data_IF_571624185604
#
_entry.id   IF_571624185604
#
_cell.length_a   1.000
_cell.length_b   1.000
_cell.length_c   1.000
_cell.angle_alpha   90.00
_cell.angle_beta   90.00
_cell.angle_gamma   90.00
#
_symmetry.space_group_name_H-M   'P 1'
#
loop_
_entity.id
_entity.type
_entity.pdbx_description
1 polymer ?
#
# COMPACT_ATOMS: atom_id res chain seq x y z
N UNK A 1 52.13 -48.80 58.43
CA UNK A 1 52.20 -49.18 58.21
C UNK A 1 50.87 -48.61 56.83
N UNK A 2 50.69 -48.14 56.05
CA UNK A 2 49.73 -47.65 55.17
C UNK A 2 48.36 -48.03 55.24
N UNK A 3 47.34 -46.94 55.10
CA UNK A 3 46.04 -47.62 53.99
C UNK A 3 45.32 -48.03 54.55
N UNK A 4 43.75 -48.14 54.38
CA UNK A 4 43.04 -47.27 53.41
C UNK A 4 41.45 -46.83 53.48
N UNK A 5 41.02 -45.89 53.67
CA UNK A 5 39.49 -44.87 53.30
C UNK A 5 38.34 -45.48 53.06
N UNK A 6 36.79 -45.29 53.49
CA UNK A 6 36.22 -44.86 52.52
C UNK A 6 34.67 -44.29 53.22
N UNK A 7 34.16 -43.29 52.54
CA UNK A 7 32.96 -42.39 53.31
C UNK A 7 31.73 -42.50 53.11
N UNK A 8 30.75 -42.10 54.28
CA UNK A 8 29.62 -42.73 54.44
C UNK A 8 28.80 -41.22 54.41
N UNK A 9 27.49 -41.59 52.99
CA UNK A 9 26.38 -40.22 53.47
C UNK A 9 25.28 -40.52 54.06
N UNK A 10 24.89 -39.62 54.98
CA UNK A 10 23.33 -40.13 55.59
C UNK A 10 23.14 -38.65 55.10
N UNK A 11 21.40 -39.26 54.37
CA UNK A 11 20.54 -37.85 54.90
C UNK A 11 19.25 -37.64 55.54
N UNK A 12 18.77 -36.33 55.82
CA UNK A 12 17.93 -36.29 56.62
C UNK A 12 16.81 -34.49 56.54
N UNK A 13 15.59 -35.00 56.17
CA UNK A 13 14.43 -34.44 56.65
C UNK A 13 14.79 -33.00 57.11
N UNK A 14 13.93 -31.94 56.57
CA UNK A 14 13.75 -30.74 57.08
C UNK A 14 12.73 -29.66 56.65
N UNK A 15 11.13 -29.71 57.66
CA UNK A 15 10.11 -28.89 57.56
C UNK A 15 10.40 -27.36 57.09
N UNK A 16 9.19 -26.95 57.09
CA UNK A 16 8.60 -25.33 56.43
C UNK A 16 8.95 -24.69 57.76
N UNK A 17 8.44 -23.53 58.06
CA UNK A 17 8.56 -21.92 57.71
C UNK A 17 9.17 -21.09 58.73
N UNK A 18 10.01 -19.84 58.24
CA UNK A 18 9.84 -18.38 58.55
C UNK A 18 10.77 -17.52 57.84
N UNK A 19 9.84 -16.20 58.00
CA UNK A 19 10.54 -15.29 56.87
C UNK A 19 11.80 -14.48 57.89
N UNK A 20 12.67 -13.89 57.35
CA UNK A 20 13.26 -12.67 57.45
C UNK A 20 14.32 -12.51 56.60
N UNK A 21 14.38 -11.42 55.39
CA UNK A 21 15.24 -10.12 54.86
C UNK A 21 16.56 -10.49 53.76
N UNK A 22 16.16 -9.79 53.15
CA UNK A 22 17.38 -9.38 52.13
C UNK A 22 18.35 -10.04 51.65
N UNK A 23 18.00 -10.51 49.80
CA UNK A 23 19.60 -10.22 49.34
C UNK A 23 18.95 -9.76 47.83
N UNK A 24 20.04 -8.30 47.79
CA UNK A 24 20.24 -7.42 46.84
C UNK A 24 20.04 -7.98 45.49
N UNK A 25 19.87 -7.53 44.37
CA UNK A 25 19.17 -8.04 43.14
C UNK A 25 20.47 -8.24 42.49
N UNK A 26 21.15 -9.26 42.08
CA UNK A 26 21.55 -9.26 40.44
C UNK A 26 21.45 -8.69 39.62
N UNK A 27 22.38 -8.98 38.13
CA UNK A 27 21.59 -8.13 37.28
C UNK A 27 20.29 -8.98 36.53
N UNK A 28 19.49 -8.00 36.89
CA UNK A 28 18.51 -8.13 36.42
C UNK A 28 18.88 -9.21 35.11
N UNK A 29 18.25 -9.68 34.13
CA UNK A 29 17.37 -10.30 33.10
C UNK A 29 16.75 -9.30 32.52
N UNK A 30 17.22 -8.66 31.14
CA UNK A 30 16.50 -7.47 30.58
C UNK A 30 15.03 -7.69 30.24
N UNK A 31 13.89 -6.97 30.84
CA UNK A 31 12.69 -6.84 30.83
C UNK A 31 12.72 -6.55 29.46
N UNK A 32 12.84 -7.28 28.58
CA UNK A 32 12.03 -5.99 27.17
C UNK A 32 10.74 -5.56 27.62
N UNK A 33 11.13 -4.21 27.08
CA UNK A 33 9.90 -3.40 27.37
C UNK A 33 8.74 -3.55 26.43
N UNK A 34 7.62 -3.96 27.02
CA UNK A 34 6.38 -4.69 26.29
C UNK A 34 5.87 -3.50 25.26
N UNK A 35 6.27 -2.77 25.16
CA UNK A 35 6.14 -1.88 24.02
C UNK A 35 6.91 -2.08 22.92
N UNK A 36 8.11 -2.20 22.81
CA UNK A 36 8.76 -3.08 22.16
C UNK A 36 8.27 -4.24 21.06
N UNK A 37 8.22 -5.07 22.25
CA UNK A 37 7.51 -6.61 21.51
C UNK A 37 6.51 -6.15 21.45
N UNK A 38 6.05 -4.69 21.55
CA UNK A 38 4.17 -5.03 20.80
C UNK A 38 4.49 -4.51 19.36
N UNK A 39 5.44 -3.50 19.17
CA UNK A 39 6.18 -3.18 17.79
C UNK A 39 6.19 -3.79 16.95
N UNK A 40 6.97 -4.83 17.59
CA UNK A 40 7.46 -5.68 17.01
C UNK A 40 5.86 -6.72 16.50
N UNK A 41 5.60 -6.93 17.15
CA UNK A 41 3.93 -7.96 17.10
C UNK A 41 3.24 -6.80 16.02
N UNK A 42 3.54 -5.97 15.96
CA UNK A 42 2.67 -5.31 15.19
C UNK A 42 3.89 -5.04 13.60
N UNK A 43 4.69 -5.48 13.21
CA UNK A 43 5.65 -5.96 11.72
C UNK A 43 7.21 -5.23 11.97
N UNK A 44 6.85 -3.90 13.16
CA UNK A 44 8.51 -3.74 12.56
C UNK A 44 9.49 -3.76 13.82
N UNK A 45 11.22 -3.97 12.34
CA UNK A 45 12.13 -4.70 13.04
C UNK A 45 12.46 -3.79 14.26
N UNK A 46 12.99 -5.08 15.37
CA UNK A 46 13.41 -4.27 16.17
C UNK A 46 14.83 -3.94 16.75
N UNK A 47 15.91 -4.28 15.43
CA UNK A 47 16.89 -3.60 15.31
C UNK A 47 17.13 -2.21 14.86
N UNK A 48 15.49 -1.74 14.29
CA UNK A 48 15.79 -0.48 13.66
C UNK A 48 14.55 0.24 14.66
N UNK A 49 14.21 -0.26 15.77
CA UNK A 49 13.25 0.88 16.77
C UNK A 49 14.48 1.04 17.70
N UNK A 50 14.70 2.00 17.62
CA UNK A 50 15.30 3.28 18.25
C UNK A 50 14.79 4.10 19.28
N UNK A 51 14.53 3.42 20.77
CA UNK A 51 13.89 4.44 21.64
C UNK A 51 15.00 5.60 22.22
N UNK A 52 13.81 6.59 22.19
CA UNK A 52 14.25 7.58 22.29
C UNK A 52 13.23 8.58 23.67
N UNK A 53 13.66 9.98 24.59
CA UNK A 53 13.14 10.35 25.79
C UNK A 53 11.60 10.56 25.18
N UNK A 54 11.13 10.44 24.31
CA UNK A 54 9.32 11.24 23.83
C UNK A 54 9.09 9.87 23.01
N UNK A 55 9.47 8.71 23.01
CA UNK A 55 8.91 7.68 22.31
C UNK A 55 9.71 6.96 21.35
N UNK A 56 9.57 6.40 20.29
CA UNK A 56 10.24 5.37 19.35
C UNK A 56 10.63 6.00 18.23
N UNK A 57 12.18 6.17 17.52
CA UNK A 57 12.19 5.92 16.45
C UNK A 57 12.34 4.77 15.64
N UNK A 58 11.81 4.45 14.36
CA UNK A 58 11.58 3.49 13.45
C UNK A 58 11.82 3.41 12.10
N UNK A 59 12.77 2.64 12.04
CA UNK A 59 13.61 2.34 10.00
C UNK A 59 14.24 4.03 10.18
N UNK A 60 14.47 4.45 11.14
CA UNK A 60 15.23 5.74 11.04
C UNK A 60 14.18 6.78 11.07
N UNK A 61 13.19 7.07 10.67
CA UNK A 61 12.37 8.08 10.11
C UNK A 61 10.88 8.16 10.16
N UNK A 62 10.13 7.04 10.75
CA UNK A 62 9.16 7.03 11.58
C UNK A 62 9.04 7.22 12.97
N UNK A 63 8.48 8.13 13.49
CA UNK A 63 8.51 8.60 15.26
C UNK A 63 7.20 7.67 15.12
N UNK A 64 7.02 7.60 16.85
CA UNK A 64 5.62 7.05 17.32
C UNK A 64 6.52 7.52 19.09
N UNK A 65 5.19 8.74 19.58
CA UNK A 65 5.07 9.11 20.31
C UNK A 65 5.01 7.78 21.32
N UNK A 66 4.89 7.99 22.72
CA UNK A 66 5.09 6.73 23.65
C UNK A 66 3.48 6.90 23.87
N UNK A 67 3.02 8.15 23.95
CA UNK A 67 1.11 8.03 23.82
C UNK A 67 0.34 7.43 22.86
N UNK A 68 1.27 7.18 21.39
CA UNK A 68 0.62 6.53 20.21
C UNK A 68 0.91 4.96 20.51
N UNK A 69 2.03 4.81 21.20
CA UNK A 69 2.13 3.17 21.19
C UNK A 69 1.29 2.64 22.06
N UNK A 70 0.90 3.24 23.77
CA UNK A 70 0.24 3.07 24.46
C UNK A 70 -1.12 3.20 23.85
N UNK A 71 -1.78 3.90 22.64
CA UNK A 71 -3.11 3.76 22.50
C UNK A 71 -3.43 2.85 21.66
N UNK A 72 -2.30 2.46 20.70
CA UNK A 72 -2.20 1.61 19.83
C UNK A 72 -2.30 0.09 20.70
N UNK A 73 -1.40 -0.10 21.72
CA UNK A 73 -1.53 -1.52 22.62
C UNK A 73 -2.97 -1.45 23.32
N UNK A 74 -3.47 -0.41 23.52
CA UNK A 74 -5.14 -0.42 23.70
C UNK A 74 -6.33 -0.76 22.90
N UNK A 75 -5.85 -0.39 21.71
CA UNK A 75 -6.67 -0.94 20.77
C UNK A 75 -7.00 -2.27 19.89
N UNK A 76 -5.48 -2.86 20.15
CA UNK A 76 -5.58 -4.31 19.53
C UNK A 76 -6.30 -4.96 20.21
N UNK A 77 -6.63 -4.64 21.94
CA UNK A 77 -7.25 -5.73 22.62
C UNK A 77 -8.96 -4.89 21.74
N UNK A 78 -9.04 -4.53 21.33
CA UNK A 78 -10.33 -4.13 20.76
C UNK A 78 -10.74 -3.65 19.22
N UNK A 79 -10.30 -4.66 18.42
CA UNK A 79 -10.22 -4.20 16.92
C UNK A 79 -9.87 -2.97 16.37
N UNK A 80 -8.51 -4.14 15.41
CA UNK A 80 -7.96 -3.31 14.11
C UNK A 80 -6.95 -2.16 14.55
N UNK A 81 -6.04 -2.32 14.03
CA UNK A 81 -5.06 -0.77 14.16
C UNK A 81 -4.96 -0.56 12.69
N UNK A 82 -6.04 0.45 12.24
CA UNK A 82 -5.96 1.24 10.92
C UNK A 82 -4.79 2.54 11.24
N UNK A 83 -3.98 2.20 10.57
CA UNK A 83 -3.12 3.46 10.32
C UNK A 83 -3.54 4.65 9.32
N UNK A 84 -4.52 4.63 8.89
CA UNK A 84 -5.47 5.36 7.77
C UNK A 84 -6.03 6.25 8.38
N UNK A 85 -5.78 7.46 7.05
CA UNK A 85 -6.88 8.62 7.61
C UNK A 85 -8.27 8.28 7.07
N UNK A 86 -9.71 8.77 8.11
CA UNK A 86 -11.04 8.38 7.46
C UNK A 86 -11.14 9.55 6.45
N UNK A 87 -12.39 8.75 5.47
CA UNK A 87 -12.52 9.75 4.40
C UNK A 87 -13.01 11.09 4.35
N UNK A 88 -13.48 11.61 5.39
CA UNK A 88 -13.84 12.99 5.73
C UNK A 88 -12.62 13.88 5.48
N UNK A 89 -11.65 13.34 6.45
CA UNK A 89 -10.09 13.59 6.38
C UNK A 89 -8.90 13.42 5.65
N UNK A 90 -9.48 12.95 4.37
CA UNK A 90 -8.58 13.15 3.19
C UNK A 90 -8.31 14.37 2.22
N UNK A 91 -9.60 15.18 2.27
CA UNK A 91 -8.95 16.46 1.38
C UNK A 91 -9.09 17.56 2.18
N UNK A 92 -8.20 18.35 1.94
CA UNK A 92 -7.59 19.48 2.52
C UNK A 92 -6.57 19.08 3.61
N UNK A 93 -5.99 18.85 3.76
CA UNK A 93 -5.20 18.24 4.77
C UNK A 93 -3.82 19.23 4.63
N UNK A 94 -4.04 20.33 5.66
CA UNK A 94 -3.11 21.41 5.66
C UNK A 94 -2.40 21.44 6.43
N UNK A 95 -0.97 21.31 5.85
CA UNK A 95 0.54 21.22 6.13
C UNK A 95 0.92 22.72 6.62
N UNK A 96 1.35 23.34 7.41
CA UNK A 96 2.17 24.73 7.51
C UNK A 96 3.66 23.77 8.11
N UNK A 97 4.28 25.16 7.34
CA UNK A 97 6.27 25.25 7.38
C UNK A 97 5.99 26.02 8.41
N UNK A 98 6.55 25.12 9.47
CA UNK A 98 6.86 26.26 10.72
C UNK A 98 8.56 26.44 10.96
N UNK A 99 8.72 27.99 10.36
CA UNK A 99 10.08 28.40 10.04
C UNK A 99 10.99 27.28 9.66
N UNK A 100 10.60 27.05 8.44
CA UNK A 100 11.59 26.56 7.70
C UNK A 100 12.84 27.50 7.06
N UNK A 101 13.92 26.76 6.72
CA UNK A 101 14.88 27.29 5.95
C UNK A 101 14.32 27.11 4.34
N UNK A 102 14.85 28.41 3.59
CA UNK A 102 14.64 28.30 2.39
C UNK A 102 14.09 27.01 1.50
N UNK A 103 14.92 26.57 1.48
CA UNK A 103 15.11 25.56 0.47
C UNK A 103 14.39 24.28 0.91
N UNK A 104 14.07 23.97 2.27
CA UNK A 104 13.20 23.27 2.86
C UNK A 104 11.73 23.54 2.50
N UNK A 105 10.89 25.11 2.78
CA UNK A 105 10.04 25.97 2.52
C UNK A 105 9.66 25.28 0.49
N UNK A 106 10.67 25.65 -0.46
CA UNK A 106 10.71 25.17 -1.58
C UNK A 106 10.14 23.82 -1.87
N UNK A 107 10.99 22.87 -1.19
CA UNK A 107 11.14 21.27 -1.43
C UNK A 107 9.76 21.04 -0.73
N UNK A 108 9.00 21.52 0.23
CA UNK A 108 7.83 21.22 0.41
C UNK A 108 6.24 21.75 -0.15
N UNK A 109 7.00 22.90 -1.10
CA UNK A 109 5.56 23.28 -1.60
C UNK A 109 5.95 22.57 -2.82
N UNK A 110 7.09 21.81 -3.90
CA UNK A 110 6.82 20.96 -4.56
C UNK A 110 6.57 19.50 -4.31
N UNK A 111 6.89 19.31 -2.82
CA UNK A 111 6.19 17.54 -2.69
C UNK A 111 4.84 18.06 -2.58
N UNK A 112 4.39 19.03 -1.92
CA UNK A 112 2.68 18.92 -2.03
C UNK A 112 2.27 18.76 -3.17
N UNK A 113 2.19 19.60 -3.98
CA UNK A 113 2.11 19.54 -5.25
C UNK A 113 2.30 17.99 -6.39
N UNK A 114 3.22 17.54 -5.99
CA UNK A 114 3.54 16.40 -6.64
C UNK A 114 2.56 15.09 -5.94
N UNK A 115 2.23 15.56 -4.44
CA UNK A 115 1.24 14.02 -3.62
C UNK A 115 -0.37 14.52 -4.65
N UNK A 116 -0.72 16.31 -4.72
CA UNK A 116 -1.66 16.70 -5.21
C UNK A 116 -1.79 16.43 -7.01
N UNK A 117 -0.61 16.10 -7.65
CA UNK A 117 -0.51 15.90 -8.95
C UNK A 117 -1.43 13.81 -8.88
N UNK A 118 -0.87 13.24 -8.31
CA UNK A 118 -1.33 11.75 -8.01
C UNK A 118 -2.79 11.77 -8.56
N UNK A 119 -3.27 11.25 -9.50
CA UNK A 119 -4.68 11.27 -9.89
C UNK A 119 -5.25 10.23 -9.33
N UNK A 120 -6.54 10.36 -9.21
CA UNK A 120 -7.34 8.73 -8.82
C UNK A 120 -7.38 8.93 -6.56
N UNK A 121 -6.72 9.32 -6.43
CA UNK A 121 -6.77 9.72 -5.26
C UNK A 121 -7.60 10.51 -4.04
N UNK A 122 -8.28 10.65 -2.97
CA UNK A 122 -8.84 11.59 -2.10
C UNK A 122 -7.87 12.32 -1.79
N UNK A 123 -6.49 11.81 -1.65
CA UNK A 123 -5.97 12.58 -0.52
C UNK A 123 -5.60 14.09 -1.29
N UNK A 124 -5.54 14.99 -0.75
CA UNK A 124 -5.16 16.08 -0.90
C UNK A 124 -4.63 17.18 0.03
N UNK A 125 -3.39 17.59 0.01
CA UNK A 125 -2.59 18.56 0.70
C UNK A 125 -2.68 19.64 -0.23
N UNK A 126 -2.90 20.63 1.32
CA UNK A 126 -3.11 22.24 1.18
C UNK A 126 -2.57 23.25 2.29
N UNK A 127 -1.67 24.03 1.51
CA UNK A 127 -0.56 25.49 2.76
C UNK A 127 -1.88 25.68 3.47
N UNK A 128 -0.87 24.80 5.29
CA UNK A 128 -1.73 25.48 6.56
C UNK A 128 -0.95 26.59 7.02
N UNK A 129 -1.94 26.77 8.05
CA UNK A 129 -0.97 28.45 9.09
C UNK A 129 -1.01 27.55 10.53
N UNK A 130 -0.13 28.67 10.78
CA UNK A 130 -0.38 28.55 12.71
C UNK A 130 -1.45 28.53 12.96
N UNK A 131 -2.23 27.83 13.83
CA UNK A 131 -3.41 27.86 14.82
C UNK A 131 -4.30 26.94 13.43
N UNK A 132 -3.66 26.73 12.38
CA UNK A 132 -5.30 26.24 11.27
C UNK A 132 -4.22 25.42 10.56
N UNK A 133 -4.06 23.77 10.40
CA UNK A 133 -3.17 23.16 10.08
C UNK A 133 -3.52 22.02 10.54
N UNK A 134 -3.61 20.82 10.01
CA UNK A 134 -3.17 19.24 10.14
C UNK A 134 -1.83 18.67 10.37
N UNK A 135 -1.07 18.95 9.64
CA UNK A 135 0.53 18.41 9.59
C UNK A 135 1.34 19.75 9.70
N UNK A 136 1.77 19.81 11.35
CA UNK A 136 3.11 21.14 11.26
C UNK A 136 4.46 20.43 11.21
N UNK A 137 5.25 20.83 9.77
CA UNK A 137 6.37 20.61 9.35
C UNK A 137 7.11 21.50 9.93
N UNK A 138 8.45 21.52 10.86
CA UNK A 138 9.49 22.32 11.50
C UNK A 138 10.81 21.43 11.58
N UNK A 139 12.04 22.51 11.83
CA UNK A 139 12.87 22.09 12.06
C UNK A 139 13.69 21.72 13.89
N UNK A 140 14.03 21.04 13.64
CA UNK A 140 14.52 20.56 14.89
C UNK A 140 16.27 20.72 14.86
N UNK A 141 17.21 21.13 16.14
CA UNK A 141 18.33 21.25 16.04
C UNK A 141 18.89 20.08 15.50
N UNK A 142 18.68 18.78 16.14
CA UNK A 142 19.22 17.65 15.68
C UNK A 142 18.05 16.45 16.07
N UNK A 143 18.01 15.42 15.29
CA UNK A 143 17.26 14.34 15.29
C UNK A 143 17.63 13.28 16.19
N UNK A 144 17.34 12.31 17.26
CA UNK A 144 18.23 11.37 17.68
C UNK A 144 17.41 10.04 16.90
N UNK A 145 18.43 8.89 16.20
CA UNK A 145 19.78 9.32 16.51
C UNK A 145 20.09 10.25 15.45
N UNK A 146 21.65 10.97 15.61
CA UNK A 146 22.05 11.90 14.69
C UNK A 146 22.30 12.18 13.22
N UNK A 147 21.75 10.89 12.88
CA UNK A 147 21.67 10.03 11.48
C UNK A 147 20.45 9.89 11.25
N UNK A 148 19.34 10.46 11.70
CA UNK A 148 18.37 10.50 11.20
C UNK A 148 17.87 11.48 10.56
N UNK A 149 17.35 11.74 9.45
CA UNK A 149 17.24 13.04 8.16
C UNK A 149 15.43 14.10 8.62
N UNK A 150 14.93 13.32 9.05
CA UNK A 150 13.39 14.03 9.01
C UNK A 150 13.00 12.59 9.62
N UNK A 151 11.78 12.71 10.38
CA UNK A 151 10.84 11.58 10.69
C UNK A 151 9.28 12.54 11.15
N UNK A 152 8.39 11.19 10.63
CA UNK A 152 7.21 11.77 10.72
C UNK A 152 5.78 11.11 11.58
N UNK A 153 5.24 11.58 12.11
CA UNK A 153 4.14 10.79 12.68
C UNK A 153 3.30 10.24 11.47
N UNK A 154 2.75 8.86 12.03
CA UNK A 154 1.43 7.91 11.51
C UNK A 154 0.38 8.52 11.88
N UNK A 155 -0.86 8.31 10.65
CA UNK A 155 -2.21 8.79 10.75
C UNK A 155 -2.43 8.00 12.54
N UNK A 156 -3.30 8.79 13.26
CA UNK A 156 -4.01 8.81 14.12
C UNK A 156 -5.52 8.56 14.59
N UNK A 157 -6.43 7.98 15.07
CA UNK A 157 -7.82 8.26 15.65
C UNK A 157 -8.54 8.72 13.45
N UNK A 158 -7.94 8.39 12.48
CA UNK A 158 -8.55 8.88 11.25
C UNK A 158 -8.57 9.84 10.67
N UNK A 159 -7.26 10.61 11.48
CA UNK A 159 -6.50 12.15 11.23
C UNK A 159 -5.30 11.64 10.55
N UNK A 160 -4.79 12.74 9.81
CA UNK A 160 -3.35 12.82 9.44
C UNK A 160 -2.14 12.76 10.20
N UNK A 161 -0.76 12.28 9.97
CA UNK A 161 -0.16 12.16 11.08
C UNK A 161 0.82 13.60 11.35
N UNK A 162 0.29 14.62 12.34
CA UNK A 162 0.18 15.76 13.03
C UNK A 162 1.49 16.36 12.98
N UNK A 163 2.82 15.43 12.63
CA UNK A 163 4.33 16.14 12.28
C UNK A 163 5.18 15.71 12.01
N UNK A 164 5.92 16.77 11.40
CA UNK A 164 7.04 16.03 10.21
C UNK A 164 8.11 17.16 11.15
N UNK A 165 9.50 16.65 11.44
CA UNK A 165 10.63 17.02 12.48
C UNK A 165 11.49 16.83 10.96
N UNK A 166 12.09 18.06 11.04
CA UNK A 166 13.86 17.92 10.33
C UNK A 166 14.77 18.07 10.77
N UNK A 167 15.96 17.29 10.89
CA UNK A 167 16.93 17.90 11.04
C UNK A 167 17.88 19.03 10.34
N UNK A 168 17.80 20.15 11.28
CA UNK A 168 18.36 21.17 10.78
C UNK A 168 20.15 20.51 10.20
N UNK A 169 20.84 19.02 11.07
CA UNK A 169 22.12 19.38 10.21
C UNK A 169 22.15 18.64 8.95
N UNK A 170 20.98 18.66 8.33
CA UNK A 170 20.67 18.10 6.72
C UNK A 170 20.38 19.61 5.77
N UNK A 171 20.44 20.68 6.30
CA UNK A 171 20.22 21.80 5.52
C UNK A 171 21.18 21.93 4.32
N UNK A 172 22.22 21.42 4.85
CA UNK A 172 23.25 21.71 3.07
C UNK A 172 22.57 20.88 1.70
N UNK A 173 21.98 19.99 2.19
CA UNK A 173 21.48 19.50 0.27
C UNK A 173 20.44 19.82 -0.16
N UNK A 174 20.74 19.83 -1.53
CA UNK A 174 20.05 20.31 -2.64
C UNK A 174 18.75 20.11 -2.01
N UNK A 175 18.00 21.13 -3.05
CA UNK A 175 16.31 21.33 -3.40
C UNK A 175 15.81 20.09 -3.64
N UNK A 176 16.60 19.26 -4.62
CA UNK A 176 15.83 18.17 -4.97
C UNK A 176 15.86 16.67 -4.14
N UNK A 177 16.79 16.64 -3.36
CA UNK A 177 16.62 15.73 -2.31
C UNK A 177 16.21 16.46 -0.90
N UNK A 178 15.95 17.54 -1.05
CA UNK A 178 14.77 18.16 0.07
C UNK A 178 13.39 17.81 -0.06
N UNK A 179 12.90 17.81 -1.26
CA UNK A 179 11.73 17.09 -2.37
C UNK A 179 11.54 15.71 -1.83
N UNK A 180 12.21 14.96 -2.04
CA UNK A 180 12.34 13.77 -2.03
C UNK A 180 12.34 13.24 -0.42
N UNK A 181 13.04 13.78 0.50
CA UNK A 181 12.81 13.36 1.69
C UNK A 181 11.35 14.18 2.55
N UNK A 182 10.69 14.87 2.03
CA UNK A 182 9.87 15.75 2.18
C UNK A 182 8.52 14.62 2.15
N UNK A 183 8.73 14.50 0.90
CA UNK A 183 7.44 13.72 -0.22
C UNK A 183 7.52 12.48 0.85
N UNK A 184 8.63 11.88 1.14
CA UNK A 184 8.55 10.40 1.99
C UNK A 184 7.82 10.82 2.67
N UNK A 185 8.18 11.76 3.78
CA UNK A 185 7.73 11.98 5.43
C UNK A 185 5.91 12.38 4.97
N UNK A 186 5.99 13.04 4.05
CA UNK A 186 4.27 13.23 3.86
C UNK A 186 3.85 12.18 3.63
N UNK A 187 4.51 10.51 2.86
CA UNK A 187 3.79 9.73 2.95
C UNK A 187 3.37 8.98 4.01
N UNK A 188 4.78 8.88 5.29
CA UNK A 188 4.00 8.16 6.43
C UNK A 188 2.79 9.02 6.99
N UNK A 189 2.37 10.33 6.54
CA UNK A 189 1.84 11.20 7.73
C UNK A 189 0.36 10.65 6.58
N UNK A 190 -0.35 10.04 5.50
CA UNK A 190 -1.20 9.12 5.18
C UNK A 190 -0.87 7.80 5.46
N UNK A 191 0.22 7.33 6.24
CA UNK A 191 0.27 5.84 6.72
C UNK A 191 0.56 5.04 5.55
N UNK A 192 1.74 5.43 4.93
CA UNK A 192 2.61 4.55 4.37
C UNK A 192 3.61 4.34 4.85
N UNK A 193 4.19 2.91 4.94
CA UNK A 193 5.30 2.77 6.00
C UNK A 193 6.59 2.38 4.56
N UNK A 194 7.54 2.00 5.44
CA UNK A 194 8.61 1.54 4.33
C UNK A 194 8.37 0.03 3.82
N UNK A 195 8.94 0.04 1.89
CA UNK A 195 8.84 -0.76 1.35
C UNK A 195 9.97 -2.00 1.33
N UNK A 196 10.80 -2.01 2.39
CA UNK A 196 12.12 -2.84 2.39
C UNK A 196 12.36 -3.00 3.75
N UNK A 197 11.38 -3.47 4.59
CA UNK A 197 11.18 -4.13 5.76
C UNK A 197 10.98 -5.00 5.81
N UNK A 198 12.06 -6.37 5.09
CA UNK A 198 10.98 -7.20 4.94
C UNK A 198 11.52 -8.78 6.21
N UNK A 199 10.38 -8.84 6.78
CA UNK A 199 10.37 -10.41 7.82
C UNK A 199 9.28 -11.31 6.94
N UNK A 200 9.35 -12.26 7.12
CA UNK A 200 8.57 -13.97 7.45
C UNK A 200 7.78 -13.65 7.74
N UNK A 201 7.30 -12.91 8.83
CA UNK A 201 6.16 -12.61 10.23
C UNK A 201 5.51 -11.89 9.80
N UNK A 202 5.29 -10.84 9.11
CA UNK A 202 4.51 -9.91 8.96
C UNK A 202 2.87 -11.30 7.77
N UNK A 203 3.15 -12.52 7.16
CA UNK A 203 2.22 -13.69 6.95
C UNK A 203 1.33 -14.09 7.69
N UNK A 204 1.36 -13.04 9.23
CA UNK A 204 0.30 -13.71 9.74
C UNK A 204 -0.41 -12.18 10.51
N UNK A 205 0.41 -11.59 10.22
CA UNK A 205 -0.83 -10.35 10.58
C UNK A 205 -0.92 -8.95 9.49
N UNK A 206 -1.51 -9.46 8.23
CA UNK A 206 -1.53 -9.02 6.83
C UNK A 206 -1.92 -7.57 7.16
N UNK A 207 -0.71 -7.18 6.43
CA UNK A 207 -0.17 -6.01 6.07
C UNK A 207 -1.01 -6.18 4.25
N UNK A 208 -2.16 -5.83 4.41
CA UNK A 208 -2.70 -6.42 2.68
C UNK A 208 -1.79 -6.01 2.01
N UNK A 209 -0.72 -6.80 1.02
CA UNK A 209 -0.13 -7.29 0.19
C UNK A 209 -1.31 -6.50 -1.08
N UNK A 210 -0.77 -5.33 -1.76
CA UNK A 210 -1.69 -4.78 -2.30
C UNK A 210 -1.51 -5.11 -3.60
N UNK A 211 -1.95 -5.88 -4.03
CA UNK A 211 -2.22 -7.06 -5.71
C UNK A 211 -1.96 -6.31 -6.36
N UNK A 212 -0.65 -6.25 -7.30
CA UNK A 212 -0.43 -5.87 -8.48
C UNK A 212 1.48 -4.77 -8.36
N UNK A 213 1.46 -4.91 -6.82
CA UNK A 213 3.06 -4.36 -6.31
C UNK A 213 4.04 -5.64 -6.20
N UNK A 214 4.89 -5.57 -6.92
CA UNK A 214 5.90 -6.51 -7.30
C UNK A 214 6.45 -6.90 -6.10
N UNK A 215 6.41 -7.92 -5.76
CA UNK A 215 6.97 -8.98 -5.02
C UNK A 215 8.36 -9.21 -4.45
N UNK A 216 8.41 -8.24 -4.68
CA UNK A 216 10.68 -8.27 -4.36
C UNK A 216 11.00 -6.56 -4.37
N UNK A 217 10.99 -6.19 -2.88
CA UNK A 217 12.23 -4.88 -2.88
C UNK A 217 11.95 -4.02 -4.06
N UNK A 218 10.82 -3.02 -4.27
CA UNK A 218 10.81 -2.27 -4.82
C UNK A 218 11.91 -1.20 -4.48
N UNK A 219 13.44 -1.05 -5.10
CA UNK A 219 14.18 -0.27 -4.67
C UNK A 219 14.04 1.36 -5.58
N UNK A 220 13.25 1.60 -6.14
CA UNK A 220 12.83 2.76 -7.07
C UNK A 220 11.44 3.41 -5.92
N UNK A 221 10.75 3.07 -5.15
CA UNK A 221 9.94 3.14 -4.23
C UNK A 221 10.06 4.43 -3.68
N UNK A 222 9.43 5.56 -3.74
CA UNK A 222 9.69 7.04 -2.56
C UNK A 222 9.77 6.42 -1.11
N UNK A 223 9.12 5.12 -0.48
CA UNK A 223 9.31 4.86 0.81
C UNK A 223 9.75 3.63 0.81
N UNK A 224 10.85 3.48 0.45
CA UNK A 224 12.33 2.71 0.69
C UNK A 224 13.46 3.90 1.40
N UNK A 225 13.49 2.36 2.73
CA UNK A 225 14.38 3.27 3.83
C UNK A 225 15.59 4.14 3.05
N UNK A 226 16.09 3.65 2.58
CA UNK A 226 17.63 3.67 1.98
C UNK A 226 17.20 4.52 0.90
N UNK A 227 16.79 6.37 1.14
CA UNK A 227 16.81 7.12 -0.02
C UNK A 227 18.02 7.41 -1.37
N UNK A 228 17.39 6.10 -1.82
CA UNK A 228 18.35 5.60 -3.56
C UNK A 228 16.89 5.83 -4.52
N UNK A 229 15.86 5.96 -4.34
CA UNK A 229 15.17 6.85 -5.12
C UNK A 229 16.10 8.16 -6.20
N UNK A 230 15.70 7.30 -7.49
CA UNK A 230 16.95 8.05 -8.38
C UNK A 230 15.92 9.30 -9.18
N UNK A 231 15.35 9.15 -8.44
CA UNK A 231 13.88 10.91 -8.64
C UNK A 231 13.04 10.96 -7.96
N UNK A 232 13.30 12.67 -7.45
CA UNK A 232 11.71 13.28 -6.33
C UNK A 232 10.81 13.19 -7.41
N UNK A 233 9.92 11.98 -7.44
CA UNK A 233 8.67 12.25 -8.15
C UNK A 233 8.14 11.02 -7.35
N UNK A 234 6.90 10.54 -7.22
CA UNK A 234 6.25 9.45 -6.93
C UNK A 234 5.83 8.68 -8.13
N UNK A 235 6.34 7.27 -7.66
CA UNK A 235 6.74 5.88 -8.55
C UNK A 235 5.09 5.91 -9.03
N UNK A 236 5.27 4.65 -9.82
CA UNK A 236 4.27 4.24 -10.54
C UNK A 236 3.18 2.88 -9.27
N UNK A 237 4.19 2.38 -8.87
CA UNK A 237 3.81 1.28 -7.46
C UNK A 237 3.12 2.23 -6.21
N UNK A 238 4.02 3.53 -5.75
CA UNK A 238 3.23 4.52 -4.73
C UNK A 238 2.16 4.98 -4.78
N UNK A 239 2.21 5.43 -6.58
CA UNK A 239 0.67 5.96 -7.50
C UNK A 239 -0.28 4.75 -7.00
N UNK A 240 -0.07 3.58 -7.34
CA UNK A 240 -1.17 2.42 -7.52
C UNK A 240 -1.41 1.99 -5.59
N UNK A 241 -0.69 2.47 -4.80
CA UNK A 241 -0.46 2.04 -3.38
C UNK A 241 -1.55 3.18 -2.84
N UNK A 242 -1.42 4.37 -3.11
CA UNK A 242 -2.10 5.57 -3.11
C UNK A 242 -3.27 5.62 -3.51
N UNK A 243 -3.87 5.51 -4.47
CA UNK A 243 -5.19 5.00 -4.65
C UNK A 243 -6.44 3.86 -4.32
N UNK A 244 -5.23 2.91 -3.96
CA UNK A 244 -5.74 1.58 -3.30
C UNK A 244 -6.26 1.99 -2.04
N UNK A 245 -5.52 2.69 -1.23
CA UNK A 245 -5.69 3.29 0.19
C UNK A 245 -6.65 4.38 -0.02
N UNK A 246 -6.42 5.02 -0.37
CA UNK A 246 -7.89 6.16 -0.95
C UNK A 246 -8.21 6.47 -2.23
N UNK A 247 -8.98 6.21 -2.42
CA UNK A 247 -9.57 6.04 -3.88
C UNK A 247 -10.41 6.93 -4.23
N UNK A 248 -10.32 8.00 -4.66
CA UNK A 248 -11.25 9.06 -5.16
C UNK A 248 -12.43 8.82 -5.75
N UNK A 249 -12.54 7.13 -6.58
CA UNK A 249 -14.04 6.84 -6.78
C UNK A 249 -13.83 5.48 -6.03
N UNK A 250 -14.02 5.07 -4.89
CA UNK A 250 -14.47 3.92 -4.14
C UNK A 250 -15.20 3.09 -4.59
N UNK A 251 -14.78 2.14 -4.66
CA UNK A 251 -15.47 0.54 -5.41
C UNK A 251 -16.77 1.14 -4.79
N UNK A 252 -18.34 1.13 -5.45
CA UNK A 252 -19.33 1.19 -4.83
C UNK A 252 -19.56 -0.15 -4.12
N UNK A 253 -20.25 -0.26 -2.91
CA UNK A 253 -20.55 -1.50 -2.17
C UNK A 253 -21.41 -2.05 -2.95
N UNK A 254 -21.18 -3.57 -3.20
CA UNK A 254 -21.27 -4.42 -4.14
C UNK A 254 -20.62 -4.42 -5.42
N UNK A 255 -19.80 -3.77 -5.49
CA UNK A 255 -18.62 -4.63 -6.66
C UNK A 255 -17.50 -4.64 -6.33
N UNK A 256 -16.72 -5.89 -7.33
CA UNK A 256 -15.83 -6.43 -7.43
C UNK A 256 -15.04 -5.93 -8.48
N UNK A 257 -13.52 -5.99 -8.36
CA UNK A 257 -11.95 -5.94 -9.12
C UNK A 257 -12.41 -6.93 -10.39
N UNK A 258 -11.90 -6.36 -11.56
CA UNK A 258 -11.93 -6.89 -12.41
C UNK A 258 -10.62 -6.62 -13.14
N UNK A 259 -9.65 -8.23 -12.69
CA UNK A 259 -8.34 -7.82 -13.24
C UNK A 259 -7.95 -7.88 -14.71
N UNK A 260 -6.94 -7.53 -14.88
CA UNK A 260 -6.35 -7.45 -16.24
C UNK A 260 -5.08 -8.29 -16.44
N UNK A 261 -4.73 -9.44 -17.23
CA UNK A 261 -3.67 -10.06 -17.79
C UNK A 261 -3.36 -10.05 -19.42
N UNK A 262 -2.29 -10.33 -19.41
CA UNK A 262 -1.73 -9.97 -20.73
C UNK A 262 -1.07 -11.67 -21.14
N UNK A 263 -1.01 -12.37 -22.32
CA UNK A 263 -0.30 -13.54 -22.55
C UNK A 263 0.57 -13.11 -23.64
N UNK A 264 2.02 -13.15 -23.11
CA UNK A 264 2.74 -12.97 -23.91
C UNK A 264 3.04 -13.74 -25.22
N UNK A 265 2.30 -14.82 -25.18
CA UNK A 265 3.08 -15.85 -26.31
C UNK A 265 2.15 -16.04 -27.22
N UNK A 266 1.02 -15.43 -27.15
CA UNK A 266 -0.31 -15.54 -28.26
C UNK A 266 -1.15 -14.01 -28.03
N UNK A 267 -0.40 -12.79 -27.12
CA UNK A 267 -0.49 -11.97 -27.46
C UNK A 267 -2.70 -11.64 -26.87
N UNK A 268 -3.33 -12.46 -26.64
CA UNK A 268 -4.38 -12.11 -25.62
C UNK A 268 -4.67 -11.38 -24.38
N UNK A 269 -5.62 -11.12 -24.21
CA UNK A 269 -5.88 -10.39 -22.92
C UNK A 269 -7.11 -11.10 -22.43
N UNK A 270 -7.17 -10.92 -21.03
CA UNK A 270 -7.69 -11.56 -20.06
C UNK A 270 -7.90 -10.89 -18.60
N UNK A 271 -9.85 -11.08 -18.87
CA UNK A 271 -10.29 -10.29 -17.92
C UNK A 271 -10.72 -11.04 -17.10
N UNK A 272 -10.83 -10.90 -15.62
CA UNK A 272 -11.60 -12.09 -14.78
C UNK A 272 -11.92 -11.15 -13.03
N UNK A 273 -12.59 -11.59 -12.41
CA UNK A 273 -12.78 -11.43 -11.24
C UNK A 273 -12.75 -12.21 -10.19
N UNK A 274 -11.73 -13.50 -10.86
CA UNK A 274 -11.06 -14.85 -9.87
C UNK A 274 -9.95 -14.72 -10.16
N UNK A 275 -9.43 -13.77 -9.08
CA UNK A 275 -7.78 -14.01 -8.94
C UNK A 275 -7.22 -15.14 -9.27
N UNK A 276 -7.82 -16.54 -8.87
CA UNK A 276 -6.94 -17.62 -8.70
C UNK A 276 -7.94 -18.29 -10.25
N UNK A 277 -8.33 -18.06 -11.08
CA UNK A 277 -8.49 -18.39 -12.34
C UNK A 277 -7.58 -19.11 -13.02
N UNK A 278 -6.63 -17.78 -13.05
CA UNK A 278 -5.36 -18.08 -14.00
C UNK A 278 -4.18 -18.48 -13.15
N UNK A 279 -4.60 -19.01 -11.76
CA UNK A 279 -3.20 -19.45 -10.86
C UNK A 279 -2.55 -18.43 -9.94
N UNK A 280 -2.94 -17.00 -9.94
CA UNK A 280 -2.51 -16.01 -9.22
C UNK A 280 -0.84 -16.08 -9.54
N UNK A 281 0.03 -15.23 -8.60
CA UNK A 281 1.33 -15.28 -8.25
C UNK A 281 2.18 -16.83 -8.52
N UNK A 282 1.28 -17.74 -7.90
CA UNK A 282 1.71 -19.51 -8.17
C UNK A 282 2.37 -19.78 -9.23
N UNK A 283 3.15 -18.97 -9.84
CA UNK A 283 4.21 -19.60 -11.52
C UNK A 283 3.43 -18.70 -12.58
N UNK A 284 3.57 -17.52 -12.96
CA UNK A 284 3.07 -17.04 -14.00
C UNK A 284 3.55 -18.00 -15.31
N UNK A 285 4.69 -19.14 -15.81
CA UNK A 285 5.51 -19.88 -16.47
C UNK A 285 4.35 -20.84 -16.93
N UNK A 286 3.37 -21.26 -16.16
CA UNK A 286 2.42 -22.49 -16.62
C UNK A 286 1.37 -22.02 -17.16
N UNK A 287 0.83 -21.05 -17.40
CA UNK A 287 -0.13 -20.39 -18.15
C UNK A 287 -0.06 -19.49 -19.32
N UNK A 288 1.21 -18.65 -19.18
CA UNK A 288 1.66 -17.72 -20.32
C UNK A 288 0.82 -16.35 -20.10
N UNK A 289 0.08 -16.39 -18.88
CA UNK A 289 -0.22 -14.79 -18.56
C UNK A 289 0.59 -14.30 -17.95
N UNK A 290 0.56 -13.07 -17.57
CA UNK A 290 0.95 -11.78 -16.51
C UNK A 290 -0.49 -10.72 -16.22
N UNK A 291 -0.34 -11.12 -15.30
CA UNK A 291 -1.18 -9.82 -14.64
C UNK A 291 -0.85 -8.23 -15.06
N UNK A 292 -1.42 -7.24 -15.27
CA UNK A 292 -1.07 -6.02 -15.66
C UNK A 292 -1.76 -5.49 -14.79
N UNK A 293 -2.98 -5.11 -14.23
CA UNK A 293 -3.36 -4.27 -13.15
C UNK A 293 -5.22 -4.54 -13.15
N UNK A 294 -5.62 -3.90 -11.78
CA UNK A 294 -7.02 -3.85 -11.87
C UNK A 294 -7.70 -3.01 -12.83
N UNK A 295 -8.72 -3.60 -14.13
CA UNK A 295 -9.16 -3.08 -15.23
C UNK A 295 -10.18 -1.98 -15.01
N UNK A 296 -10.84 -2.57 -14.10
CA UNK A 296 -12.22 -1.45 -13.49
C UNK A 296 -12.71 -2.90 -12.50
N UNK A 297 -13.85 -2.03 -11.63
CA UNK A 297 -14.55 -2.79 -10.74
C UNK A 297 -16.11 -2.89 -11.77
N UNK A 298 -16.84 -3.99 -11.27
CA UNK A 298 -18.05 -3.99 -12.08
C UNK A 298 -19.07 -4.45 -10.95
N UNK A 299 -20.20 -4.32 -11.06
CA UNK A 299 -21.10 -4.87 -9.91
C UNK A 299 -21.43 -6.44 -9.79
N UNK A 300 -20.47 -7.25 -8.76
CA UNK A 300 -20.80 -8.60 -7.96
C UNK A 300 -22.61 -9.13 -7.94
N UNK A 301 -23.45 -8.54 -8.10
CA UNK A 301 -24.74 -8.51 -8.33
C UNK A 301 -25.74 -7.60 -9.05
N UNK A 302 -26.70 -8.06 -9.91
CA UNK A 302 -27.45 -7.40 -11.14
C UNK A 302 -28.27 -6.21 -10.16
N UNK A 303 -27.99 -4.86 -10.14
CA UNK A 303 -29.06 -3.71 -9.74
C UNK A 303 -29.11 -2.87 -10.19
N UNK A 304 -30.38 -2.18 -10.81
CA UNK A 304 -30.21 -0.62 -11.41
C UNK A 304 -30.11 -0.36 -12.85
N UNK A 305 -30.63 -0.95 -13.66
CA UNK A 305 -30.38 -1.01 -14.90
C UNK A 305 -28.89 -1.65 -15.59
N UNK A 306 -27.87 -2.10 -14.70
CA UNK A 306 -26.74 -3.15 -15.33
C UNK A 306 -27.39 -4.72 -15.98
N UNK A 307 -26.50 -4.44 -16.51
CA UNK A 307 -26.71 -5.79 -17.57
C UNK A 307 -25.08 -7.20 -17.83
N UNK A 308 -25.39 -7.94 -17.76
CA UNK A 308 -24.12 -9.24 -17.73
C UNK A 308 -23.20 -8.81 -18.82
N UNK A 309 -21.61 -8.66 -18.32
CA UNK A 309 -20.50 -8.48 -19.21
C UNK A 309 -20.04 -9.84 -19.47
N UNK A 310 -20.60 -10.46 -20.65
CA UNK A 310 -20.36 -11.91 -21.02
C UNK A 310 -18.93 -12.02 -21.59
N UNK A 311 -18.34 -13.25 -21.31
CA UNK A 311 -16.57 -13.81 -22.01
C UNK A 311 -17.37 -14.47 -23.10
N UNK A 312 -16.36 -14.58 -23.78
CA UNK A 312 -16.31 -15.87 -24.84
C UNK A 312 -15.05 -16.10 -25.32
N UNK A 313 -14.56 -17.55 -26.05
CA UNK A 313 -13.09 -17.83 -26.26
C UNK A 313 -13.59 -18.30 -27.76
N UNK A 314 -12.55 -17.99 -28.28
CA UNK A 314 -12.66 -18.21 -29.77
C UNK A 314 -11.55 -19.66 -29.60
N UNK A 315 -12.52 -20.38 -30.40
CA UNK A 315 -12.30 -22.44 -30.21
C UNK A 315 -10.92 -22.48 -31.12
N UNK A 316 -10.97 -21.75 -32.10
CA UNK A 316 -9.30 -21.49 -32.93
C UNK A 316 -8.21 -20.75 -32.36
N UNK A 317 -8.22 -20.35 -31.74
CA UNK A 317 -6.91 -18.93 -31.52
C UNK A 317 -7.18 -18.58 -30.20
N UNK A 318 -8.05 -19.11 -29.19
CA UNK A 318 -8.48 -18.94 -28.04
C UNK A 318 -7.83 -17.54 -26.93
N UNK A 319 -8.39 -16.57 -28.26
CA UNK A 319 -8.65 -14.92 -27.91
C UNK A 319 -10.31 -14.99 -27.57
N UNK A 320 -9.81 -13.85 -26.34
CA UNK A 320 -11.08 -13.87 -25.50
C UNK A 320 -12.14 -12.35 -26.13
N UNK A 321 -13.37 -12.41 -26.17
CA UNK A 321 -14.26 -11.18 -26.43
C UNK A 321 -14.77 -10.97 -25.44
N UNK A 322 -14.97 -9.63 -24.87
CA UNK A 322 -16.22 -9.45 -24.14
C UNK A 322 -17.29 -8.26 -24.89
N UNK A 323 -18.39 -8.91 -24.12
CA UNK A 323 -19.80 -8.10 -24.87
C UNK A 323 -20.81 -8.11 -23.88
N UNK A 324 -21.85 -6.77 -24.11
CA UNK A 324 -23.20 -6.80 -23.04
C UNK A 324 -24.33 -7.38 -24.20
N UNK A 325 -23.82 -7.81 -25.47
CA UNK A 325 -24.57 -7.98 -26.26
C UNK A 325 -24.12 -9.39 -26.73
N UNK A 326 -24.64 -10.91 -26.56
CA UNK A 326 -24.89 -11.75 -27.32
C UNK A 326 -24.91 -11.80 -28.82
N UNK A 327 -25.55 -11.15 -29.12
CA UNK A 327 -25.93 -11.28 -30.86
C UNK A 327 -24.48 -10.78 -31.83
N UNK A 328 -23.57 -9.83 -30.92
CA UNK A 328 -22.28 -9.99 -31.54
C UNK A 328 -22.02 -11.42 -31.82
N UNK A 329 -21.77 -11.87 -30.96
CA UNK A 329 -21.24 -13.53 -30.88
C UNK A 329 -21.55 -14.39 -31.94
N UNK A 330 -23.24 -14.36 -31.85
CA UNK A 330 -24.22 -15.26 -32.18
C UNK A 330 -24.25 -14.85 -33.86
N UNK A 331 -24.36 -13.60 -34.02
CA UNK A 331 -23.92 -13.09 -35.79
C UNK A 331 -22.89 -13.21 -36.79
N UNK A 332 -21.67 -13.59 -35.45
CA UNK A 332 -20.45 -13.57 -36.49
C UNK A 332 -20.40 -14.73 -37.51
N UNK A 333 -20.84 -15.93 -36.85
CA UNK A 333 -20.79 -16.99 -37.50
C UNK A 333 -19.31 -17.29 -37.41
N UNK A 334 -18.20 -17.04 -35.95
CA UNK A 334 -16.93 -17.52 -35.82
C UNK A 334 -17.52 -18.29 -34.55
N UNK A 335 -16.52 -19.47 -34.35
CA UNK A 335 -16.40 -20.29 -33.48
C UNK A 335 -15.97 -20.02 -32.17
N UNK A 336 -16.80 -18.93 -31.35
CA UNK A 336 -17.08 -18.48 -30.37
C UNK A 336 -17.61 -19.45 -28.91
N UNK A 337 -16.90 -20.02 -27.81
CA UNK A 337 -17.60 -20.81 -26.66
C UNK A 337 -17.90 -19.85 -25.38
N UNK A 338 -19.00 -19.88 -24.84
CA UNK A 338 -19.53 -19.16 -23.82
C UNK A 338 -18.84 -19.35 -22.63
N UNK A 339 -18.39 -18.39 -21.87
CA UNK A 339 -17.35 -19.16 -20.65
C UNK A 339 -18.32 -18.11 -19.65
N UNK A 340 -19.08 -17.36 -19.74
CA UNK A 340 -20.05 -16.81 -18.56
C UNK A 340 -19.79 -15.35 -18.41
N UNK A 341 -20.51 -14.58 -17.03
CA UNK A 341 -20.41 -13.50 -17.22
C UNK A 341 -19.38 -13.17 -16.12
N UNK A 342 -18.40 -12.41 -16.34
CA UNK A 342 -17.54 -11.63 -15.46
C UNK A 342 -17.70 -10.22 -14.55
N UNK A 343 -19.11 -9.83 -14.74
CA UNK A 343 -19.28 -8.81 -13.79
C UNK A 343 -20.81 -7.88 -14.21
N UNK A 344 -21.50 -7.44 -14.12
CA UNK A 344 -22.17 -6.63 -14.43
C UNK A 344 -22.12 -5.24 -14.34
N UNK A 345 -22.11 -4.37 -15.94
CA UNK A 345 -21.64 -3.36 -16.30
C UNK A 345 -23.26 -2.16 -16.40
N UNK A 346 -22.97 -1.59 -16.50
CA UNK A 346 -23.76 -0.25 -17.28
C UNK A 346 -24.06 -0.48 -19.25
N UNK A 347 -24.81 -0.30 -19.67
CA UNK A 347 -25.34 0.13 -21.14
C UNK A 347 -24.70 1.41 -21.47
N UNK A 348 -24.96 2.24 -20.47
CA UNK A 348 -25.14 4.14 -20.35
C UNK A 348 -24.25 4.16 -19.60
N UNK A 349 -24.27 5.27 -19.83
CA UNK A 349 -23.27 6.10 -19.15
C UNK A 349 -24.15 6.70 -17.64
N UNK A 350 -23.19 6.31 -16.48
CA UNK A 350 -24.00 6.53 -15.31
C UNK A 350 -23.35 7.51 -14.62
N UNK A 351 -24.06 8.16 -12.98
CA UNK A 351 -22.67 9.21 -12.93
C UNK A 351 -22.00 8.25 -11.69
N UNK A 352 -20.23 8.43 -12.33
CA UNK A 352 -19.19 8.31 -11.65
C UNK A 352 -18.55 6.38 -12.08
N UNK A 353 -18.97 6.49 -13.19
CA UNK A 353 -18.91 5.71 -14.22
C UNK A 353 -17.58 6.09 -15.72
N UNK A 354 -17.13 5.02 -16.02
CA UNK A 354 -16.26 5.39 -17.48
C UNK A 354 -16.17 4.72 -18.24
N UNK A 355 -16.32 5.10 -19.33
CA UNK A 355 -16.52 4.36 -20.86
C UNK A 355 -15.65 3.31 -20.74
N UNK A 356 -15.86 2.33 -21.28
CA UNK A 356 -14.83 1.05 -21.53
C UNK A 356 -14.37 0.61 -22.79
N UNK A 357 -13.32 1.37 -23.43
CA UNK A 357 -13.36 1.31 -24.60
C UNK A 357 -12.95 -0.23 -25.07
N UNK A 358 -13.49 -0.41 -26.22
CA UNK A 358 -12.97 -1.81 -26.58
C UNK A 358 -12.00 -1.49 -28.00
N UNK A 359 -10.94 -2.09 -28.39
CA UNK A 359 -10.23 -2.02 -29.51
C UNK A 359 -10.01 -3.58 -30.13
N UNK A 360 -10.06 -3.48 -31.26
CA UNK A 360 -9.13 -4.89 -32.23
C UNK A 360 -8.11 -5.23 -32.66
N UNK A 361 -7.07 -5.79 -32.05
CA UNK A 361 -5.53 -5.73 -32.91
C UNK A 361 -5.83 -6.41 -34.37
N UNK A 362 -5.54 -6.14 -35.61
CA UNK A 362 -5.29 -6.33 -36.79
C UNK A 362 -4.77 -7.43 -37.18
N UNK A 363 -3.61 -7.69 -36.53
CA UNK A 363 -2.52 -8.86 -36.71
C UNK A 363 -3.20 -10.01 -36.15
N UNK A 364 -3.22 -10.07 -34.68
CA UNK A 364 -3.29 -11.06 -33.53
C UNK A 364 -4.61 -10.35 -33.98
N UNK A 365 -6.09 -11.27 -33.44
CA UNK A 365 -7.47 -10.98 -33.75
C UNK A 365 -7.78 -10.51 -32.28
N UNK A 366 -6.94 -10.22 -31.28
CA UNK A 366 -7.10 -9.62 -29.89
C UNK A 366 -8.36 -8.73 -29.75
N UNK A 367 -8.82 -8.62 -28.35
CA UNK A 367 -9.15 -7.55 -27.71
C UNK A 367 -8.96 -6.68 -26.36
N UNK A 368 -8.55 -5.39 -26.76
CA UNK A 368 -8.27 -4.92 -25.32
C UNK A 368 -9.37 -3.95 -25.07
N UNK A 369 -9.78 -3.77 -23.82
CA UNK A 369 -11.00 -3.23 -23.10
C UNK A 369 -9.94 -2.19 -22.14
N UNK A 370 -9.93 -1.19 -22.06
CA UNK A 370 -9.19 0.05 -21.52
C UNK A 370 -10.38 1.34 -21.08
N UNK A 371 -10.21 1.66 -19.91
CA UNK A 371 -11.00 3.05 -19.47
C UNK A 371 -9.99 4.24 -19.52
N UNK A 372 -8.80 3.80 -20.12
CA UNK A 372 -7.47 4.88 -20.29
C UNK A 372 -7.63 4.87 -21.71
N UNK A 373 -8.52 6.18 -22.17
CA UNK A 373 -7.92 6.70 -23.49
C UNK A 373 -6.57 7.10 -23.73
N UNK A 374 -5.73 7.49 -23.35
CA UNK A 374 -4.16 7.57 -23.69
C UNK A 374 -3.71 6.14 -23.38
N UNK A 375 -4.18 5.19 -23.68
CA UNK A 375 -3.80 4.00 -23.96
C UNK A 375 -3.50 3.57 -25.45
N UNK A 376 -4.53 4.09 -25.80
CA UNK A 376 -4.37 4.02 -27.21
C UNK A 376 -5.17 4.62 -28.26
N UNK A 377 -5.57 5.74 -27.74
CA UNK A 377 -6.78 6.65 -28.33
C UNK A 377 -7.77 6.30 -29.48
N UNK A 378 -7.50 7.25 -30.71
CA UNK A 378 -7.95 6.93 -32.28
C UNK A 378 -7.49 4.96 -32.05
N UNK A 379 -6.50 4.40 -32.25
CA UNK A 379 -5.50 3.42 -32.07
C UNK A 379 -4.29 3.43 -32.53
N UNK A 380 -3.55 2.24 -31.75
CA UNK A 380 -1.99 2.28 -31.87
C UNK A 380 -1.49 0.94 -31.85
N UNK A 381 -0.43 0.23 -31.83
CA UNK A 381 0.07 -1.09 -32.01
C UNK A 381 -0.64 -1.81 -33.03
N UNK A 382 -1.10 -1.52 -33.73
CA UNK A 382 -2.29 -2.61 -34.85
C UNK A 382 -3.37 -2.44 -33.99
N UNK A 383 -4.14 -1.67 -33.14
CA UNK A 383 -5.04 -2.24 -32.52
C UNK A 383 -5.87 -1.12 -33.00
N UNK A 384 -7.21 -1.02 -33.76
CA UNK A 384 -8.45 -0.12 -34.34
C UNK A 384 -9.48 -0.40 -33.02
N UNK A 385 -9.78 1.46 -32.66
CA UNK A 385 -10.60 1.61 -31.68
C UNK A 385 -12.39 0.72 -32.44
N UNK A 386 -12.79 0.53 -31.21
CA UNK A 386 -14.61 -0.44 -32.34
C UNK A 386 -15.60 0.52 -31.05
N UNK A 387 -15.38 1.26 -30.44
CA UNK A 387 -16.59 1.98 -30.31
C UNK A 387 -16.28 2.17 -28.16
N UNK A 388 -17.70 1.69 -27.75
CA UNK A 388 -17.66 1.77 -25.97
C UNK A 388 -18.33 0.69 -26.13
N UNK A 389 -17.78 -0.21 -25.13
CA UNK A 389 -18.67 -1.71 -25.12
C UNK A 389 -19.56 -1.55 -23.45
N UNK A 390 -19.05 -0.67 -22.45
CA UNK A 390 -20.08 -0.59 -22.10
C UNK A 390 -19.31 0.56 -20.80
N UNK A 391 -20.24 0.96 -19.97
CA UNK A 391 -19.46 1.75 -18.71
C UNK A 391 -19.42 1.14 -17.32
N UNK A 392 -18.18 1.50 -16.58
CA UNK A 392 -17.55 0.88 -15.47
C UNK A 392 -17.17 1.91 -14.12
N UNK A 393 -17.08 1.24 -13.16
CA UNK A 393 -16.88 1.44 -12.12
C UNK A 393 -14.55 1.57 -12.49
N UNK A 394 -14.34 3.05 -12.42
CA UNK A 394 -12.54 3.23 -12.40
C UNK A 394 -12.66 2.15 -10.97
N UNK A 395 -11.01 1.37 -11.65
CA UNK A 395 -10.29 1.17 -10.51
C UNK A 395 -9.81 2.58 -9.51
N UNK A 396 -9.72 2.54 -8.43
CA UNK A 396 -8.53 3.01 -7.89
C UNK A 396 -7.40 2.76 -8.30
N UNK A 397 -6.57 4.02 -9.38
CA UNK A 397 -6.09 3.67 -10.24
C UNK A 397 -4.17 3.68 -9.48
#
# INVERSE_FOLDING_TARGET
>A
MRVLTAILVIGTLGTLMSCTRENLDGPGNPVIDDRISFLRDLGFVTADIIRVDSGYVIDGDIFLTNQDVDLLMQKQARVGTSFLISPQNQTNIKVWADNLESGWNTALTQAIAEWNASPNSTINFTTGSSGNYNIRVRMVPSLSPTTTIANALLPSAGNAGSLIQINALQNWRPISSKKLILMHELGHTIGFVHTDTWNSELLSYNPTFVNGTASASDYGSLMNSAFNAVTATITLYDRYLLSLTYPEYPPLTGTHAIYRYHNHNNNDHFYTQNWSELAGDVNPYSSGYTYESIAYYAGAVQFGGMVPFYRYEHSVNHRHFYTINPSEVTNSGQPYSYQGSVGYVFPTQQPGTFPLYRYRNTISGDHLYTINWGELGSGAYSYTYQGIACYVYPPPF
#
